data_IF_864223047777
#
_entry.id   IF_864223047777
#
_cell.length_a   1.000
_cell.length_b   1.000
_cell.length_c   1.000
_cell.angle_alpha   90.00
_cell.angle_beta   90.00
_cell.angle_gamma   90.00
#
_symmetry.space_group_name_H-M   'P 1'
#
loop_
_entity.id
_entity.type
_entity.pdbx_description
1 polymer ?
#
# COMPACT_ATOMS: atom_id res chain seq x y z
N UNK A 1 -30.18 6.90 -14.85
CA UNK A 1 -29.20 6.50 -14.49
C UNK A 1 -28.91 6.96 -13.39
N UNK A 2 -28.91 7.27 -12.24
CA UNK A 2 -27.92 8.17 -11.18
C UNK A 2 -26.93 7.04 -11.23
N UNK A 3 -25.76 6.97 -11.71
CA UNK A 3 -24.21 6.75 -11.59
C UNK A 3 -23.82 6.95 -9.61
N UNK A 4 -23.87 5.96 -9.47
CA UNK A 4 -23.29 5.64 -7.73
C UNK A 4 -21.94 5.74 -8.00
N UNK A 5 -21.43 6.71 -7.83
CA UNK A 5 -19.64 6.95 -7.49
C UNK A 5 -19.56 6.56 -6.19
N UNK A 6 -19.07 5.37 -6.21
CA UNK A 6 -18.56 4.86 -4.74
C UNK A 6 -17.46 5.99 -4.15
N UNK A 7 -17.75 6.48 -3.17
CA UNK A 7 -16.98 7.74 -2.53
C UNK A 7 -15.30 6.77 -2.37
N UNK A 8 -14.46 7.98 -3.01
CA UNK A 8 -13.36 7.68 -2.55
C UNK A 8 -12.67 7.06 -0.98
N UNK A 9 -11.87 6.72 -0.93
CA UNK A 9 -11.89 5.70 0.81
C UNK A 9 -11.54 6.76 1.19
N UNK A 10 -11.38 7.15 2.80
CA UNK A 10 -11.19 8.41 3.75
C UNK A 10 -9.56 8.06 3.56
N UNK A 11 -9.23 9.70 4.25
CA UNK A 11 -7.59 9.56 4.56
C UNK A 11 -7.43 8.87 6.17
N UNK A 12 -6.60 8.10 6.04
CA UNK A 12 -6.03 7.51 7.81
C UNK A 12 -5.00 8.29 8.32
N UNK A 13 -4.21 8.67 7.22
CA UNK A 13 -2.96 9.30 7.57
C UNK A 13 -2.12 9.98 6.43
N UNK A 14 -1.17 10.87 6.96
CA UNK A 14 -0.19 11.52 5.97
C UNK A 14 1.35 10.86 6.66
N UNK A 15 2.11 10.56 5.60
CA UNK A 15 3.68 9.85 6.09
C UNK A 15 4.38 10.49 5.12
N UNK A 16 5.63 11.66 5.52
CA UNK A 16 6.53 12.13 4.87
C UNK A 16 7.55 10.65 4.55
N UNK A 17 8.08 10.48 3.39
CA UNK A 17 9.20 9.66 3.30
C UNK A 17 10.14 10.16 2.95
N UNK A 18 11.43 10.30 3.77
CA UNK A 18 12.52 10.82 3.03
C UNK A 18 13.67 10.25 3.61
N UNK A 19 14.40 9.90 2.52
CA UNK A 19 15.52 8.41 2.95
C UNK A 19 16.62 8.68 1.82
N UNK A 20 17.75 8.61 2.20
CA UNK A 20 18.60 9.01 1.02
C UNK A 20 19.45 7.85 0.68
N UNK A 21 18.32 6.61 0.79
CA UNK A 21 18.83 5.52 0.40
C UNK A 21 19.16 5.20 -0.80
N UNK A 22 19.84 4.40 -1.76
CA UNK A 22 19.98 4.64 -2.75
C UNK A 22 20.38 2.66 -3.26
N UNK A 23 20.26 2.54 -2.39
CA UNK A 23 20.31 0.60 -2.71
C UNK A 23 18.65 0.09 -1.85
N UNK A 24 18.32 -0.84 -3.02
CA UNK A 24 16.80 -1.53 -2.46
C UNK A 24 17.08 -2.74 -1.14
N UNK A 25 18.35 -3.37 -0.99
CA UNK A 25 18.93 -4.02 -0.08
C UNK A 25 18.84 -3.49 1.14
N UNK A 26 19.90 -2.55 1.54
CA UNK A 26 20.08 -1.60 2.24
C UNK A 26 18.78 -1.26 3.32
N UNK A 27 17.57 -0.72 2.37
CA UNK A 27 16.26 -0.24 2.99
C UNK A 27 15.68 -1.05 3.35
N UNK A 28 15.62 -2.49 2.66
CA UNK A 28 15.02 -3.67 3.33
C UNK A 28 15.57 -4.24 4.64
N UNK A 29 16.99 -4.20 4.88
CA UNK A 29 17.77 -4.32 6.02
C UNK A 29 16.71 -3.28 7.09
N UNK A 30 16.95 -2.01 6.84
CA UNK A 30 16.89 -0.71 7.51
C UNK A 30 15.07 -1.16 7.76
N UNK A 31 14.24 -1.51 7.11
CA UNK A 31 12.58 -2.13 7.51
C UNK A 31 12.96 -3.26 8.59
N UNK A 32 13.95 -4.04 9.10
CA UNK A 32 13.79 -4.91 9.65
C UNK A 32 12.71 -5.90 9.87
N UNK A 33 12.40 -6.68 8.64
CA UNK A 33 11.30 -7.43 8.35
C UNK A 33 11.37 -8.55 9.37
N UNK A 34 11.17 -9.57 9.63
CA UNK A 34 11.30 -10.82 9.69
C UNK A 34 10.87 -11.68 8.97
N UNK A 35 10.55 -11.33 7.49
CA UNK A 35 10.34 -12.16 6.45
C UNK A 35 10.47 -11.36 5.70
N UNK A 36 10.98 -11.71 4.37
CA UNK A 36 10.31 -10.80 2.72
C UNK A 36 10.12 -12.07 1.61
N UNK A 37 9.15 -11.77 1.04
CA UNK A 37 8.57 -13.10 0.33
C UNK A 37 9.80 -12.85 -1.18
N UNK A 38 9.91 -14.45 -1.47
CA UNK A 38 10.88 -14.73 -2.73
C UNK A 38 10.41 -13.62 -3.72
N UNK A 39 9.44 -13.41 -4.33
CA UNK A 39 8.54 -12.79 -5.52
C UNK A 39 8.49 -11.19 -4.79
N UNK A 40 8.72 -10.75 -3.71
CA UNK A 40 8.94 -9.23 -3.49
C UNK A 40 10.09 -8.98 -3.48
N UNK A 41 11.41 -9.87 -3.42
CA UNK A 41 12.87 -9.19 -3.83
C UNK A 41 12.92 -9.41 -5.05
N UNK A 42 12.38 -9.94 -6.22
CA UNK A 42 11.95 -10.22 -7.68
C UNK A 42 11.64 -8.53 -8.22
N UNK A 43 10.70 -8.47 -7.80
CA UNK A 43 9.45 -7.37 -7.53
C UNK A 43 10.45 -5.74 -7.53
N UNK A 44 11.07 -5.93 -6.46
CA UNK A 44 12.07 -4.68 -5.58
C UNK A 44 12.97 -4.82 -6.73
N UNK A 45 13.89 -5.49 -7.38
CA UNK A 45 14.77 -5.59 -8.22
C UNK A 45 14.69 -4.84 -9.53
N UNK A 46 13.73 -5.66 -10.33
CA UNK A 46 13.10 -5.45 -11.28
C UNK A 46 12.50 -3.91 -11.56
N UNK A 47 11.70 -3.36 -10.63
CA UNK A 47 11.52 -2.26 -10.31
C UNK A 47 12.49 -0.94 -10.18
N UNK A 48 13.00 -1.26 -9.29
CA UNK A 48 13.61 -0.58 -8.63
C UNK A 48 14.94 0.06 -9.83
N UNK A 49 15.52 -0.62 -10.54
CA UNK A 49 16.49 -0.42 -11.67
C UNK A 49 15.60 0.63 -12.97
N UNK A 50 13.98 0.38 -12.90
CA UNK A 50 13.33 1.29 -13.95
C UNK A 50 12.77 2.20 -13.42
N UNK A 51 12.86 2.77 -12.22
CA UNK A 51 11.88 4.00 -11.81
C UNK A 51 12.68 5.12 -10.86
N UNK A 52 11.99 6.38 -11.41
CA UNK A 52 13.24 7.69 -10.57
C UNK A 52 13.30 7.17 -9.39
N UNK A 53 14.44 7.27 -8.49
CA UNK A 53 14.55 7.13 -7.01
C UNK A 53 14.29 8.72 -6.45
N UNK A 54 13.27 8.91 -6.05
CA UNK A 54 13.03 10.43 -6.03
C UNK A 54 13.23 10.65 -4.17
N UNK A 55 13.95 11.52 -3.66
CA UNK A 55 14.50 11.69 -2.16
C UNK A 55 12.98 11.76 -1.80
N UNK A 56 12.00 12.09 -2.11
CA UNK A 56 11.41 12.96 -1.30
C UNK A 56 9.38 12.52 -1.50
N UNK A 57 9.01 11.98 -0.43
CA UNK A 57 7.65 11.72 -0.59
C UNK A 57 6.78 11.84 0.21
N UNK A 58 5.22 12.01 -0.14
CA UNK A 58 4.31 11.86 0.84
C UNK A 58 3.48 10.93 0.72
N UNK A 59 3.32 9.79 1.54
CA UNK A 59 2.30 8.48 1.17
C UNK A 59 0.85 8.75 2.45
N UNK A 60 0.14 8.63 1.91
CA UNK A 60 -1.18 8.36 2.53
C UNK A 60 -1.96 7.53 1.92
N UNK A 61 -2.56 7.28 3.23
CA UNK A 61 -3.22 5.63 3.83
C UNK A 61 -4.53 6.22 3.48
N UNK A 62 -5.15 5.02 2.36
CA UNK A 62 -7.03 5.18 2.09
C UNK A 62 -7.20 4.23 2.77
N UNK A 63 -8.22 4.51 3.37
CA UNK A 63 -9.59 2.60 3.44
C UNK A 63 -10.35 3.27 4.74
N UNK A 64 -10.99 2.38 5.26
CA UNK A 64 -11.67 2.40 6.49
C UNK A 64 -11.00 1.19 7.64
N UNK A 65 -10.75 2.11 8.62
CA UNK A 65 -10.38 1.06 9.58
C UNK A 65 -11.71 0.32 10.07
N UNK A 66 -12.15 -0.80 10.21
CA UNK A 66 -13.22 -1.23 11.15
C UNK A 66 -13.38 -0.79 12.66
N UNK A 67 -14.84 -0.17 12.50
CA UNK A 67 -14.84 -0.43 14.21
C UNK A 67 -15.10 -1.91 14.73
N UNK A 68 -14.83 -1.55 15.75
CA UNK A 68 -14.54 -2.77 16.51
C UNK A 68 -15.99 -4.25 16.97
N UNK A 69 -16.92 -3.20 16.60
CA UNK A 69 -18.22 -4.00 16.42
C UNK A 69 -18.84 -4.16 15.10
N UNK A 70 -17.96 -3.76 13.96
CA UNK A 70 -17.85 -4.40 12.55
C UNK A 70 -16.74 -6.02 12.55
N UNK A 71 -15.96 -5.90 13.11
CA UNK A 71 -15.29 -6.80 13.15
C UNK A 71 -15.72 -8.18 13.52
N UNK A 72 -16.26 -8.27 14.89
CA UNK A 72 -17.82 -9.30 14.84
C UNK A 72 -19.10 -9.79 14.17
N UNK A 73 -19.32 -8.94 13.11
CA UNK A 73 -20.24 -9.31 12.65
C UNK A 73 -19.87 -10.02 11.09
N UNK A 74 -18.33 -9.84 10.89
CA UNK A 74 -17.61 -9.99 9.29
C UNK A 74 -17.25 -11.10 9.19
N UNK A 75 -16.92 -12.35 10.36
CA UNK A 75 -16.50 -13.12 10.16
C UNK A 75 -16.99 -14.40 9.40
N UNK A 76 -18.44 -14.07 8.66
CA UNK A 76 -19.19 -14.99 8.09
C UNK A 76 -19.51 -14.50 6.66
N UNK A 77 -18.76 -13.29 6.02
CA UNK A 77 -18.78 -12.67 4.64
C UNK A 77 -17.43 -12.48 4.35
N UNK A 78 -16.92 -13.36 3.74
CA UNK A 78 -15.53 -12.40 2.99
C UNK A 78 -15.83 -11.78 1.55
N UNK A 79 -16.32 -10.20 2.09
CA UNK A 79 -15.71 -9.39 1.02
C UNK A 79 -15.15 -8.11 1.54
N UNK A 80 -14.08 -8.15 1.19
CA UNK A 80 -12.81 -7.30 0.65
C UNK A 80 -13.86 -6.04 0.14
N UNK A 81 -14.35 -4.62 0.70
CA UNK A 81 -14.50 -3.66 0.00
C UNK A 81 -13.65 -3.61 -1.32
N UNK A 82 -14.45 -3.11 -2.71
CA UNK A 82 -13.39 -3.11 -3.84
C UNK A 82 -13.43 -1.39 -3.62
N UNK A 83 -11.83 -1.64 -3.84
CA UNK A 83 -11.00 -0.25 -3.72
C UNK A 83 -11.19 0.11 -5.31
N UNK A 84 -11.69 1.29 -5.58
CA UNK A 84 -11.58 1.91 -7.19
C UNK A 84 -10.02 2.72 -7.19
N UNK A 85 -9.47 1.72 -7.77
CA UNK A 85 -8.21 2.44 -7.79
C UNK A 85 -8.01 3.27 -8.94
N UNK A 86 -8.88 3.75 -10.02
CA UNK A 86 -8.99 4.84 -11.01
C UNK A 86 -9.58 5.96 -10.64
N UNK A 87 -10.43 5.79 -9.84
CA UNK A 87 -11.14 7.36 -8.75
C UNK A 87 -9.93 7.68 -8.05
N UNK A 88 -9.61 6.89 -7.24
CA UNK A 88 -8.23 7.16 -6.15
C UNK A 88 -6.73 7.77 -7.57
N UNK A 89 -6.42 7.29 -8.36
CA UNK A 89 -5.18 7.87 -8.93
C UNK A 89 -5.78 9.38 -10.05
N UNK A 90 -7.12 9.35 -9.94
CA UNK A 90 -7.63 10.80 -10.64
C UNK A 90 -7.22 11.65 -9.54
N UNK A 91 -6.96 11.43 -8.25
CA UNK A 91 -6.73 12.73 -7.07
C UNK A 91 -5.09 12.20 -6.59
N UNK A 92 -4.86 10.87 -6.31
CA UNK A 92 -3.45 10.55 -5.90
C UNK A 92 -2.44 10.49 -6.91
N UNK A 93 -1.15 10.37 -6.92
CA UNK A 93 -0.52 9.53 -6.99
C UNK A 93 -0.33 7.94 -7.20
N UNK A 94 0.33 7.81 -8.04
CA UNK A 94 0.65 5.84 -7.84
C UNK A 94 2.49 6.27 -6.99
N UNK A 95 2.31 5.18 -5.82
CA UNK A 95 3.86 5.20 -5.26
C UNK A 95 4.36 3.87 -6.50
N UNK A 96 5.72 4.29 -5.76
CA UNK A 96 6.80 3.10 -6.89
C UNK A 96 7.57 2.37 -5.47
N UNK A 97 8.22 1.43 -6.15
CA UNK A 97 8.88 0.68 -4.71
C UNK A 97 9.78 1.10 -4.04
N UNK A 98 10.80 2.03 -4.24
CA UNK A 98 11.02 2.59 -3.35
C UNK A 98 10.34 3.49 -1.70
N UNK A 99 9.38 3.77 -2.75
CA UNK A 99 7.97 4.06 -1.40
C UNK A 99 7.56 3.26 -0.52
N UNK A 100 7.53 2.12 -0.93
CA UNK A 100 7.03 1.16 -0.06
C UNK A 100 8.24 0.24 1.16
N UNK A 101 9.85 0.33 0.33
CA UNK A 101 10.85 0.82 1.18
C UNK A 101 11.30 1.32 2.15
N UNK A 102 10.97 2.53 1.77
CA UNK A 102 11.16 3.68 2.54
C UNK A 102 10.30 3.60 3.90
N UNK A 103 8.81 4.02 3.29
CA UNK A 103 7.49 3.37 4.04
C UNK A 103 7.85 2.75 5.35
N UNK A 104 7.80 1.36 5.05
CA UNK A 104 8.52 0.30 5.86
C UNK A 104 9.87 0.33 6.98
N UNK A 105 10.61 1.04 6.52
CA UNK A 105 11.85 1.42 7.24
C UNK A 105 11.41 2.76 8.12
N UNK A 106 10.69 3.44 7.98
CA UNK A 106 10.50 4.44 8.59
C UNK A 106 9.21 4.54 9.72
N UNK A 107 8.29 4.00 9.34
CA UNK A 107 6.98 3.88 9.87
C UNK A 107 6.42 2.27 10.14
N UNK A 108 7.63 1.18 11.09
CA UNK A 108 7.10 -0.32 11.06
C UNK A 108 6.05 -0.78 11.53
N UNK A 109 5.13 0.44 12.74
CA UNK A 109 3.78 0.47 13.07
C UNK A 109 2.76 0.13 12.79
N UNK A 110 2.85 0.99 11.54
CA UNK A 110 1.72 1.24 10.50
C UNK A 110 1.12 0.00 9.79
N UNK A 111 2.47 -1.10 9.29
CA UNK A 111 2.12 -2.26 9.00
C UNK A 111 1.24 -3.39 10.25
N UNK A 112 1.47 -2.68 11.54
CA UNK A 112 0.86 -3.27 12.64
C UNK A 112 -0.65 -3.64 12.64
N UNK A 113 -0.89 -2.30 12.15
CA UNK A 113 -2.24 -1.58 12.61
C UNK A 113 -3.04 -2.22 11.02
N UNK A 114 -2.62 -2.80 10.48
CA UNK A 114 -3.35 -3.41 9.28
C UNK A 114 -2.56 -3.63 7.78
N UNK A 115 -2.96 -4.45 7.09
CA UNK A 115 -1.71 -4.84 5.77
C UNK A 115 -1.84 -3.43 5.17
N UNK A 116 -0.91 -3.16 4.51
CA UNK A 116 -1.02 -1.96 3.54
C UNK A 116 -0.33 -2.32 2.20
N UNK A 117 -1.47 -2.13 1.16
CA UNK A 117 -1.16 -2.26 -0.05
C UNK A 117 -0.78 -1.01 -0.98
N UNK A 118 0.56 -1.13 -1.62
CA UNK A 118 1.01 -0.56 -2.59
C UNK A 118 1.00 -0.34 -3.71
N UNK A 119 0.03 0.35 -4.79
CA UNK A 119 -0.75 -0.26 -6.06
C UNK A 119 0.71 0.47 -6.83
N UNK A 120 1.84 0.14 -7.15
CA UNK A 120 2.50 0.50 -8.00
C UNK A 120 2.67 -0.13 -8.97
N UNK A 121 3.08 0.59 -10.15
CA UNK A 121 3.32 -0.24 -11.29
C UNK A 121 3.62 -1.82 -11.43
N UNK A 122 2.63 -2.53 -11.52
CA UNK A 122 2.66 -3.62 -11.35
C UNK A 122 3.65 -4.14 -12.29
N UNK A 123 4.18 -5.86 -11.66
CA UNK A 123 5.51 -6.63 -11.81
C UNK A 123 4.57 -7.67 -12.83
N UNK A 124 4.88 -7.82 -13.52
CA UNK A 124 4.47 -9.48 -14.41
C UNK A 124 5.27 -10.44 -14.46
N UNK A 125 4.78 -11.41 -13.59
CA UNK A 125 5.48 -12.66 -13.69
C UNK A 125 5.18 -13.26 -14.37
N UNK A 126 6.46 -14.72 -14.70
CA UNK A 126 6.16 -15.85 -15.99
C UNK A 126 5.07 -16.06 -16.18
N UNK A 127 3.98 -16.18 -15.54
CA UNK A 127 2.29 -16.43 -16.12
C UNK A 127 1.88 -15.39 -16.30
N UNK A 128 1.91 -14.34 -16.68
CA UNK A 128 1.02 -13.00 -16.70
C UNK A 128 0.24 -12.61 -15.71
N UNK A 129 0.79 -12.59 -14.92
CA UNK A 129 -0.30 -12.45 -13.73
C UNK A 129 0.95 -11.21 -13.17
N UNK A 130 0.17 -9.95 -12.70
CA UNK A 130 0.42 -8.64 -12.41
C UNK A 130 0.74 -8.69 -10.92
N UNK A 131 1.29 -8.22 -9.77
CA UNK A 131 2.27 -8.44 -8.81
C UNK A 131 2.32 -6.80 -8.20
N UNK A 132 1.52 -6.62 -7.20
CA UNK A 132 1.74 -5.39 -6.34
C UNK A 132 2.67 -5.67 -4.74
N UNK A 133 2.93 -5.12 -4.47
CA UNK A 133 4.09 -4.87 -2.89
C UNK A 133 2.58 -4.63 -1.73
N UNK A 134 2.98 -5.48 -0.40
CA UNK A 134 2.35 -5.27 0.97
C UNK A 134 2.89 -5.27 1.71
N UNK A 135 2.92 -4.63 2.87
CA UNK A 135 3.41 -4.83 3.36
C UNK A 135 2.40 -5.29 5.07
N UNK A 136 2.48 -6.12 5.16
CA UNK A 136 1.94 -6.74 6.10
C UNK A 136 2.44 -7.36 7.78
N UNK A 137 1.72 -7.73 8.55
CA UNK A 137 2.04 -7.88 9.47
C UNK A 137 1.19 -9.69 10.24
N UNK A 138 1.43 -10.91 10.59
CA UNK A 138 1.11 -12.24 10.29
C UNK A 138 0.18 -11.90 11.53
N UNK A 139 -0.09 -13.13 12.24
CA UNK A 139 -0.66 -13.18 13.27
C UNK A 139 0.00 -13.33 14.50
N UNK A 140 0.90 -13.94 14.06
CA UNK A 140 2.47 -13.36 15.26
C UNK A 140 3.08 -12.77 15.72
N UNK A 141 2.36 -11.22 15.17
CA UNK A 141 3.34 -10.15 15.13
C UNK A 141 4.35 -9.56 14.32
N UNK A 142 4.45 -11.05 13.91
CA UNK A 142 6.27 -10.80 12.75
C UNK A 142 5.79 -9.92 11.41
N UNK A 143 6.53 -8.99 11.15
CA UNK A 143 6.48 -8.62 10.16
C UNK A 143 6.96 -8.80 9.00
N UNK A 144 6.07 -8.21 7.63
CA UNK A 144 6.70 -9.15 6.35
C UNK A 144 6.77 -7.89 5.38
N UNK A 145 7.49 -8.50 4.21
CA UNK A 145 7.33 -7.38 3.06
C UNK A 145 6.92 -8.87 1.61
N UNK A 146 5.42 -8.75 1.40
CA UNK A 146 5.01 -9.81 0.51
C UNK A 146 4.30 -9.07 -0.86
N UNK A 147 3.83 -9.44 -1.42
CA UNK A 147 3.05 -9.35 -2.60
C UNK A 147 1.55 -9.63 -2.32
N UNK A 148 0.85 -9.18 -3.57
CA UNK A 148 -0.61 -9.65 -3.52
C UNK A 148 -0.69 -9.63 -5.39
N UNK A 149 -1.39 -10.30 -5.57
CA UNK A 149 -2.37 -9.80 -7.32
C UNK A 149 -3.19 -8.25 -7.30
N UNK A 150 -2.33 -8.02 -8.36
CA UNK A 150 -3.45 -7.19 -8.96
C UNK A 150 -4.40 -7.76 -9.66
N UNK A 151 -5.49 -7.60 -9.68
CA UNK A 151 -6.47 -7.87 -10.23
C UNK A 151 -7.34 -6.50 -10.76
N UNK A 152 -6.77 -5.76 -11.01
CA UNK A 152 -8.01 -4.40 -11.48
C UNK A 152 -8.69 -4.13 -10.51
N UNK A 153 -9.42 -4.83 -9.49
CA UNK A 153 -9.70 -4.99 -8.26
C UNK A 153 -9.19 -5.57 -7.33
N UNK A 154 -8.27 -5.03 -6.27
CA UNK A 154 -7.50 -5.23 -5.24
C UNK A 154 -8.64 -6.29 -4.54
N UNK A 155 -8.45 -7.38 -4.70
CA UNK A 155 -8.89 -8.24 -3.74
C UNK A 155 -8.19 -9.46 -2.34
N UNK A 156 -8.27 -8.39 -1.59
CA UNK A 156 -7.53 -9.15 -0.20
C UNK A 156 -8.04 -10.28 0.36
N UNK A 157 -8.10 -11.32 -0.45
CA UNK A 157 -8.13 -12.78 -0.05
C UNK A 157 -7.45 -12.69 1.64
N UNK A 158 -6.70 -11.93 2.23
CA UNK A 158 -5.81 -11.98 3.60
C UNK A 158 -6.02 -11.56 4.45
N UNK A 159 -6.45 -10.07 4.14
CA UNK A 159 -7.00 -8.98 5.25
C UNK A 159 -8.37 -8.61 4.82
N UNK A 160 -8.95 -8.34 5.40
CA UNK A 160 -10.57 -7.81 5.83
C UNK A 160 -10.25 -6.30 5.30
N UNK A 161 -9.51 -5.99 5.75
CA UNK A 161 -9.79 -4.37 5.60
C UNK A 161 -8.16 -3.59 5.12
N UNK A 162 -7.55 -3.91 4.13
CA UNK A 162 -5.91 -3.60 4.02
C UNK A 162 -6.46 -1.85 3.68
N UNK A 163 -5.17 -1.36 4.01
CA UNK A 163 -5.21 0.22 3.49
C UNK A 163 -4.72 0.47 2.01
N UNK A 164 -4.66 1.12 1.46
CA UNK A 164 -4.25 1.33 0.49
C UNK A 164 -3.20 2.70 0.41
N UNK A 165 -1.91 2.64 0.29
CA UNK A 165 -1.01 3.65 0.61
C UNK A 165 -0.77 4.02 -0.89
N UNK A 166 -0.67 5.80 -1.53
CA UNK A 166 -0.81 6.40 -2.28
C UNK A 166 0.37 7.87 -2.36
N UNK A 167 0.43 8.35 -3.49
CA UNK A 167 1.21 9.86 -3.18
C UNK A 167 0.74 10.31 -2.98
N UNK A 168 0.74 11.82 -2.33
CA UNK A 168 0.08 12.86 -2.53
C UNK A 168 0.76 13.48 -3.54
N UNK A 169 0.08 13.94 -4.63
CA UNK A 169 0.27 15.28 -5.80
C UNK A 169 1.18 16.18 -5.20
N UNK A 170 2.24 16.32 -5.91
CA UNK A 170 2.74 18.30 -5.41
C UNK A 170 2.29 19.19 -6.05
N UNK A 171 1.54 20.19 -5.51
CA UNK A 171 0.98 21.14 -6.06
C UNK A 171 -0.92 20.70 -5.61
N UNK A 172 -1.34 19.72 -5.75
CA UNK A 172 -2.78 19.82 -4.92
C UNK A 172 -2.92 20.81 -3.89
N UNK A 173 -4.19 21.33 -3.90
CA UNK A 173 -4.32 22.54 -3.25
C UNK A 173 -4.22 22.07 -1.66
N UNK A 174 -3.80 22.48 -0.35
CA UNK A 174 -3.88 22.14 0.22
C UNK A 174 -5.75 22.02 0.86
N UNK A 175 -5.64 20.57 1.72
CA UNK A 175 -6.76 19.97 2.12
C UNK A 175 -7.57 21.25 3.24
N UNK A 176 -8.46 22.01 3.39
CA UNK A 176 -9.44 22.92 4.17
C UNK A 176 -9.66 21.51 5.09
N UNK A 177 -8.97 22.38 6.40
CA UNK A 177 -9.64 21.88 7.62
C UNK A 177 -10.83 22.47 7.80
N UNK A 178 -12.03 21.50 7.46
CA UNK A 178 -13.20 21.85 7.69
C UNK A 178 -13.40 21.28 9.50
N UNK A 179 -13.18 22.87 10.26
CA UNK A 179 -13.50 22.63 11.21
C UNK A 179 -14.75 22.34 11.79
#
# INVERSE_FOLDING_TARGET
MVEIQNPLPREQGSFPVKCDGNNPEELMEAGKYDWVADYSRQIIHAKAASVVNETEAEIVLLGSLPQREQLKLQWSVSMSPDINLEGVFGKYGRPNVWDVLRFGALYPDEQRKADLIFPHEPWNGSHGQAFVLVLRTDPSGARGLSYVTHSGTLLGNWCPWPLVAVRRRRGGPPLSVVS
#
